data_IF_891213743715
#
_entry.id   IF_891213743715
#
_cell.length_a   1.000
_cell.length_b   1.000
_cell.length_c   1.000
_cell.angle_alpha   90.00
_cell.angle_beta   90.00
_cell.angle_gamma   90.00
#
_symmetry.space_group_name_H-M   'P 1'
#
loop_
_entity.id
_entity.type
_entity.pdbx_description
1 polymer ?
#
# COMPACT_ATOMS: atom_id res chain seq x y z
N UNK A 1 2.22 47.86 19.72
CA UNK A 1 1.35 47.19 20.62
C UNK A 1 1.38 45.64 20.24
N UNK A 2 2.12 44.53 20.99
CA UNK A 2 2.21 43.22 20.74
C UNK A 2 0.72 42.98 20.94
N UNK A 3 0.51 41.98 20.29
CA UNK A 3 -0.82 41.27 19.85
C UNK A 3 -0.63 40.03 21.82
N UNK A 4 -2.11 40.23 21.95
CA UNK A 4 -2.33 39.22 23.38
C UNK A 4 -1.64 38.15 23.34
N UNK A 5 -1.36 37.41 22.23
CA UNK A 5 -0.53 36.28 21.83
C UNK A 5 0.79 36.17 22.17
N UNK A 6 1.42 37.40 21.50
CA UNK A 6 2.83 37.80 22.16
C UNK A 6 3.36 37.97 23.43
N UNK A 7 2.08 38.45 24.47
CA UNK A 7 2.39 38.69 25.65
C UNK A 7 2.41 37.23 26.62
N UNK A 8 1.66 36.01 26.05
CA UNK A 8 0.71 35.18 26.58
C UNK A 8 2.76 34.19 26.36
N UNK A 9 3.06 34.48 25.24
CA UNK A 9 4.30 33.19 24.52
C UNK A 9 5.30 34.37 25.54
N UNK A 10 5.83 34.99 25.72
CA UNK A 10 6.38 35.85 26.69
C UNK A 10 6.52 35.94 28.41
N UNK A 11 5.37 35.43 28.77
CA UNK A 11 4.97 35.22 30.13
C UNK A 11 5.71 33.55 30.27
N UNK A 12 5.19 32.96 29.41
CA UNK A 12 5.50 31.31 29.21
C UNK A 12 7.02 31.27 29.46
N UNK A 13 7.56 31.78 28.66
CA UNK A 13 9.08 32.13 27.97
C UNK A 13 10.11 32.39 29.79
N UNK A 14 9.43 33.39 30.19
CA UNK A 14 9.64 34.21 31.50
C UNK A 14 9.78 33.07 32.71
N UNK A 15 8.62 32.68 32.45
CA UNK A 15 7.92 31.17 33.52
C UNK A 15 9.05 30.03 33.20
N UNK A 16 9.54 30.04 31.96
CA UNK A 16 10.90 29.01 32.08
C UNK A 16 12.03 28.93 32.02
N UNK A 17 12.31 30.31 32.35
CA UNK A 17 14.20 30.83 32.60
C UNK A 17 13.74 30.58 34.04
N UNK A 18 12.81 30.69 34.39
CA UNK A 18 12.79 30.43 36.32
C UNK A 18 12.91 29.21 36.67
N UNK A 19 12.25 28.35 36.23
CA UNK A 19 12.15 26.84 35.94
C UNK A 19 13.96 26.14 35.74
N UNK A 20 14.86 27.22 34.56
CA UNK A 20 15.92 26.83 34.30
C UNK A 20 16.75 26.76 35.23
N UNK A 21 16.70 28.22 36.16
CA UNK A 21 17.17 28.85 37.23
C UNK A 21 17.12 27.90 38.79
N UNK A 22 15.78 26.68 38.72
CA UNK A 22 15.65 26.02 39.92
C UNK A 22 16.20 24.71 39.51
N UNK A 23 16.19 24.20 38.23
CA UNK A 23 17.46 23.20 38.40
C UNK A 23 18.07 23.06 38.44
N UNK A 24 19.02 24.53 37.68
CA UNK A 24 20.71 24.35 38.17
C UNK A 24 21.07 24.46 39.61
N UNK A 25 20.08 24.91 40.75
CA UNK A 25 19.77 24.71 42.01
C UNK A 25 19.99 23.31 42.62
N UNK A 26 19.17 22.81 41.29
CA UNK A 26 19.06 21.29 42.18
C UNK A 26 20.56 20.48 41.80
N UNK A 27 21.31 20.67 40.47
CA UNK A 27 22.26 19.89 40.40
C UNK A 27 23.19 20.40 41.70
N UNK A 28 23.35 21.58 41.84
CA UNK A 28 24.23 21.85 43.06
C UNK A 28 24.43 21.43 44.21
N UNK A 29 22.98 21.07 44.89
CA UNK A 29 22.01 20.62 45.92
C UNK A 29 22.95 18.97 46.21
N UNK A 30 23.39 18.42 45.08
CA UNK A 30 24.13 17.17 44.75
C UNK A 30 25.55 17.05 45.70
N UNK A 31 25.89 18.23 46.05
CA UNK A 31 27.29 18.51 46.70
C UNK A 31 27.60 18.96 48.08
N UNK A 32 26.19 18.92 48.92
CA UNK A 32 25.88 18.95 50.17
C UNK A 32 25.86 17.85 51.16
N UNK A 33 26.28 18.32 52.57
CA UNK A 33 26.65 17.32 53.59
C UNK A 33 24.90 16.48 53.50
N UNK A 34 24.36 15.56 53.97
CA UNK A 34 23.64 14.51 54.17
C UNK A 34 22.62 15.15 54.83
N UNK A 35 22.84 15.48 55.82
CA UNK A 35 21.75 16.58 57.23
C UNK A 35 20.59 17.14 56.39
N UNK A 36 21.04 18.77 55.33
CA UNK A 36 20.80 19.73 54.79
C UNK A 36 20.10 19.58 53.18
N UNK A 37 20.47 17.76 52.76
CA UNK A 37 19.93 17.20 51.45
C UNK A 37 18.66 16.65 51.88
N UNK A 38 18.44 16.27 52.68
CA UNK A 38 17.17 15.55 53.98
C UNK A 38 15.97 16.56 54.41
N UNK A 39 16.33 17.83 54.89
CA UNK A 39 15.82 19.25 55.09
C UNK A 39 15.59 19.76 53.74
N UNK A 40 15.89 19.82 53.04
CA UNK A 40 15.35 20.50 51.63
C UNK A 40 14.87 19.78 50.96
N UNK A 41 14.79 18.01 50.58
CA UNK A 41 13.98 17.34 49.95
C UNK A 41 12.30 17.43 50.98
N UNK A 42 12.56 17.56 52.10
CA UNK A 42 10.89 17.84 52.81
C UNK A 42 10.25 19.40 52.32
N UNK A 43 11.05 19.74 52.41
CA UNK A 43 11.04 21.44 52.11
C UNK A 43 10.18 21.49 50.44
N UNK A 44 10.65 20.42 49.69
CA UNK A 44 9.94 20.71 48.11
C UNK A 44 9.36 19.65 47.90
N UNK A 45 8.65 18.57 48.78
CA UNK A 45 8.30 17.26 48.41
C UNK A 45 6.72 17.17 48.46
N UNK A 46 6.30 18.48 49.08
CA UNK A 46 4.44 18.72 49.33
C UNK A 46 3.92 19.25 48.05
N UNK A 47 4.50 20.65 47.63
CA UNK A 47 3.39 20.81 46.52
C UNK A 47 4.41 20.85 44.89
N UNK A 48 5.08 20.85 44.86
CA UNK A 48 5.95 20.65 43.68
C UNK A 48 5.78 19.57 42.76
N UNK A 49 6.01 18.20 43.93
CA UNK A 49 5.40 16.69 43.17
C UNK A 49 4.74 16.64 42.68
N UNK A 50 3.23 17.11 43.62
CA UNK A 50 2.22 17.28 42.45
C UNK A 50 2.32 17.97 41.12
N UNK A 51 2.95 19.16 41.02
CA UNK A 51 2.87 19.71 39.93
C UNK A 51 4.04 18.91 38.94
N UNK A 52 5.23 18.28 39.59
CA UNK A 52 6.14 18.05 38.50
C UNK A 52 5.67 16.68 38.33
N UNK A 53 4.50 15.81 39.04
CA UNK A 53 3.79 14.92 38.54
C UNK A 53 2.94 14.82 37.55
N UNK A 54 2.29 16.08 37.43
CA UNK A 54 1.00 16.67 36.56
C UNK A 54 1.57 17.29 35.56
N UNK A 55 2.97 17.93 35.27
CA UNK A 55 3.80 17.98 34.20
C UNK A 55 4.68 16.59 33.74
N UNK A 56 4.77 15.99 34.34
CA UNK A 56 5.48 14.51 34.30
C UNK A 56 4.27 13.30 33.48
N UNK A 57 3.20 13.66 33.92
CA UNK A 57 2.04 12.81 33.92
C UNK A 57 1.61 13.38 32.54
N UNK A 58 0.92 14.72 32.61
CA UNK A 58 0.78 15.52 31.10
C UNK A 58 1.58 15.31 29.99
N UNK A 59 2.54 15.44 30.69
CA UNK A 59 4.02 14.75 29.44
C UNK A 59 4.13 13.47 29.02
N UNK A 60 3.20 12.52 29.85
CA UNK A 60 3.48 11.36 29.52
C UNK A 60 1.77 11.06 28.89
N UNK A 61 1.24 11.61 29.07
CA UNK A 61 -0.27 11.59 28.99
C UNK A 61 -0.71 12.42 27.85
N UNK A 62 0.48 13.65 27.17
CA UNK A 62 0.27 13.82 25.83
C UNK A 62 0.24 12.44 25.14
N UNK A 63 -0.64 12.49 24.53
CA UNK A 63 -1.14 10.75 23.63
C UNK A 63 0.27 10.81 22.68
N UNK A 64 0.67 10.03 22.49
CA UNK A 64 1.80 9.56 22.10
C UNK A 64 1.46 9.51 20.01
N UNK A 65 -0.18 9.52 20.38
CA UNK A 65 -0.82 10.15 18.85
C UNK A 65 -1.03 11.06 18.31
N UNK A 66 -0.90 12.65 19.28
CA UNK A 66 -0.59 13.85 18.86
C UNK A 66 0.51 14.75 18.87
N UNK A 67 1.54 14.12 18.64
CA UNK A 67 3.03 14.47 18.03
C UNK A 67 3.42 13.34 17.27
N UNK A 68 2.24 12.26 16.57
CA UNK A 68 2.57 11.40 15.74
C UNK A 68 1.94 12.42 14.26
N UNK A 69 3.22 12.63 13.35
CA UNK A 69 2.44 12.76 11.69
C UNK A 69 1.42 12.21 11.49
N UNK A 70 0.62 12.62 11.04
CA UNK A 70 -0.79 12.19 10.61
C UNK A 70 -0.33 11.01 9.03
N UNK A 71 -0.30 9.34 9.76
CA UNK A 71 -0.10 8.69 8.59
C UNK A 71 -1.39 8.24 7.77
N UNK A 72 -0.95 8.97 6.06
CA UNK A 72 -2.56 8.60 5.64
C UNK A 72 -2.03 6.96 4.86
N UNK A 73 -2.62 6.15 4.94
CA UNK A 73 -2.87 4.68 4.99
C UNK A 73 -3.62 4.21 3.49
N UNK A 74 -2.80 3.43 2.74
CA UNK A 74 -3.14 2.84 1.58
C UNK A 74 -2.86 0.95 1.29
N UNK A 75 -3.22 0.30 1.50
CA UNK A 75 -3.45 -0.90 1.03
C UNK A 75 -3.24 -1.61 0.26
N UNK A 76 -2.39 -2.27 -0.79
CA UNK A 76 -2.67 -2.84 -2.21
C UNK A 76 -2.92 -4.47 -1.89
N UNK A 77 -4.02 -4.89 -3.01
CA UNK A 77 -3.89 -6.17 -2.77
C UNK A 77 -4.13 -6.70 -4.26
N UNK A 78 -3.10 -7.68 -4.30
CA UNK A 78 -2.98 -8.47 -5.59
C UNK A 78 -4.16 -9.67 -5.57
N UNK A 79 -5.37 -9.88 -6.37
CA UNK A 79 -6.15 -10.83 -6.60
C UNK A 79 -5.45 -12.53 -5.89
N UNK A 80 -6.04 -12.89 -5.57
CA UNK A 80 -5.97 -13.74 -5.00
C UNK A 80 -5.86 -15.38 -6.65
N UNK A 81 -4.80 -16.67 -6.23
CA UNK A 81 -4.95 -17.33 -7.85
C UNK A 81 -5.97 -17.48 -8.65
N UNK A 82 -5.35 -16.87 -10.01
CA UNK A 82 -6.46 -17.52 -10.87
C UNK A 82 -6.72 -18.88 -11.47
N UNK A 83 -8.03 -19.35 -12.23
CA UNK A 83 -7.75 -20.54 -12.84
C UNK A 83 -6.24 -20.84 -13.95
N UNK A 84 -6.29 -19.87 -14.37
CA UNK A 84 -4.95 -19.42 -15.40
C UNK A 84 -3.71 -19.41 -14.57
N UNK A 85 -3.85 -18.73 -13.93
CA UNK A 85 -2.13 -18.82 -12.72
C UNK A 85 -2.15 -19.99 -12.51
N UNK A 86 -3.14 -21.33 -11.92
CA UNK A 86 -3.14 -22.79 -11.56
C UNK A 86 -2.57 -23.24 -13.34
N UNK A 87 -2.98 -22.73 -14.33
CA UNK A 87 -2.78 -23.54 -15.60
C UNK A 87 -1.59 -23.33 -16.18
N UNK A 88 -0.83 -22.25 -15.32
CA UNK A 88 0.67 -21.63 -15.85
C UNK A 88 -0.03 -20.85 -17.00
N UNK A 89 -1.08 -20.64 -17.54
CA UNK A 89 -1.64 -19.41 -18.94
C UNK A 89 -0.62 -17.92 -18.84
N UNK A 90 -0.83 -17.60 -19.87
CA UNK A 90 -0.79 -15.90 -20.45
C UNK A 90 -2.06 -15.59 -20.16
N UNK A 91 -2.83 -14.74 -19.01
CA UNK A 91 -4.09 -14.66 -19.26
C UNK A 91 -4.45 -12.71 -19.46
N UNK A 92 -3.33 -11.62 -19.16
CA UNK A 92 -3.67 -10.56 -19.43
C UNK A 92 -4.97 -10.09 -19.26
N UNK A 93 -5.89 -9.66 -20.07
CA UNK A 93 -7.18 -8.96 -19.96
C UNK A 93 -8.07 -10.31 -20.04
N UNK A 94 -8.11 -11.39 -20.53
CA UNK A 94 -9.00 -12.22 -20.31
C UNK A 94 -9.73 -12.47 -18.97
N UNK A 95 -10.91 -12.40 -19.07
CA UNK A 95 -11.63 -12.45 -17.62
C UNK A 95 -11.90 -13.82 -17.48
N UNK A 96 -10.92 -14.20 -16.37
CA UNK A 96 -10.93 -15.27 -15.88
C UNK A 96 -11.15 -15.22 -14.23
N UNK A 97 -11.34 -15.79 -13.73
CA UNK A 97 -12.10 -16.19 -12.45
C UNK A 97 -10.87 -16.78 -11.20
N UNK A 98 -11.57 -16.41 -10.25
CA UNK A 98 -10.34 -17.25 -9.00
C UNK A 98 -10.32 -18.73 -8.64
N UNK A 99 -9.64 -19.33 -8.26
CA UNK A 99 -9.35 -20.84 -8.56
C UNK A 99 -10.25 -20.95 -6.93
N UNK A 100 -10.31 -22.27 -6.41
CA UNK A 100 -10.01 -22.69 -5.15
C UNK A 100 -9.28 -21.76 -4.41
N UNK A 101 -8.03 -21.93 -4.53
CA UNK A 101 -7.51 -21.66 -3.54
C UNK A 101 -6.95 -20.15 -3.78
N UNK A 102 -7.86 -19.39 -4.77
CA UNK A 102 -7.14 -18.04 -4.65
C UNK A 102 -9.06 -17.53 -4.12
N UNK A 103 -9.87 -17.85 -4.13
CA UNK A 103 -10.92 -17.37 -3.15
C UNK A 103 -10.49 -17.83 -1.46
N UNK A 104 -9.97 -19.10 -1.10
CA UNK A 104 -9.56 -18.74 0.14
C UNK A 104 -8.03 -17.82 0.49
N UNK A 105 -7.64 -17.49 -0.54
CA UNK A 105 -6.43 -16.35 -0.56
C UNK A 105 -7.02 -14.89 -0.20
N UNK A 106 -8.26 -14.76 -0.77
CA UNK A 106 -8.73 -13.56 -0.66
C UNK A 106 -9.58 -13.67 0.69
N UNK A 107 -10.25 -14.53 1.34
CA UNK A 107 -10.82 -14.23 2.63
C UNK A 107 -9.69 -13.95 3.93
N UNK A 108 -8.82 -15.31 3.57
CA UNK A 108 -7.77 -14.57 4.71
C UNK A 108 -6.96 -13.53 4.44
N UNK A 109 -6.88 -12.88 3.45
CA UNK A 109 -6.91 -11.34 3.13
C UNK A 109 -7.65 -10.49 3.91
N UNK A 110 -8.84 -10.64 3.90
CA UNK A 110 -10.25 -9.94 4.71
C UNK A 110 -9.88 -10.09 6.10
N UNK A 111 -9.42 -11.38 6.40
CA UNK A 111 -9.29 -11.90 8.35
C UNK A 111 -8.37 -11.15 8.23
N UNK A 112 -7.24 -11.05 7.82
CA UNK A 112 -5.83 -10.60 8.74
C UNK A 112 -6.24 -8.83 8.22
N UNK A 113 -6.49 -8.54 7.36
CA UNK A 113 -7.17 -6.73 7.48
C UNK A 113 -8.04 -6.23 8.69
N UNK A 114 -9.26 -7.50 8.94
CA UNK A 114 -10.12 -7.15 9.87
C UNK A 114 -9.09 -7.00 11.78
N UNK A 115 -8.37 -8.52 11.66
CA UNK A 115 -7.49 -9.25 12.93
C UNK A 115 -6.80 -7.89 13.29
N UNK A 116 -5.99 -7.10 12.30
CA UNK A 116 -5.09 -6.23 12.47
C UNK A 116 -5.35 -5.18 12.71
N UNK A 117 -6.78 -4.54 12.81
CA UNK A 117 -7.94 -3.41 12.36
C UNK A 117 -8.05 -2.62 11.85
N UNK A 118 -7.63 -2.89 10.67
CA UNK A 118 -7.43 -2.11 9.31
C UNK A 118 -9.29 -1.50 8.69
N UNK A 119 -9.31 -0.43 8.58
CA UNK A 119 -10.46 -0.42 7.64
C UNK A 119 -10.13 0.96 6.71
N UNK A 120 -11.46 0.86 6.12
CA UNK A 120 -11.56 1.44 4.86
C UNK A 120 -12.61 2.92 4.19
N UNK A 121 -12.45 3.52 3.93
CA UNK A 121 -13.15 4.33 3.33
C UNK A 121 -13.76 4.45 2.16
N UNK A 122 -13.35 3.99 1.01
CA UNK A 122 -12.95 3.41 -0.17
C UNK A 122 -12.47 2.45 -0.76
N UNK A 123 -12.67 1.59 -1.74
CA UNK A 123 -12.10 0.63 -2.38
C UNK A 123 -12.09 1.07 -4.26
N UNK A 124 -11.20 0.40 -4.50
CA UNK A 124 -10.52 0.64 -5.74
C UNK A 124 -10.53 -0.69 -6.71
N UNK A 125 -10.95 -1.31 -7.31
CA UNK A 125 -10.74 -2.47 -8.10
C UNK A 125 -10.87 -2.07 -9.80
N UNK A 126 -10.43 -3.07 -10.66
CA UNK A 126 -10.44 -3.55 -11.97
C UNK A 126 -11.58 -3.93 -12.98
N UNK A 127 -11.80 -4.08 -13.76
CA UNK A 127 -12.97 -4.66 -14.27
C UNK A 127 -12.99 -6.31 -14.60
N UNK A 128 -11.53 -6.71 -14.09
CA UNK A 128 -11.33 -8.38 -14.47
C UNK A 128 -12.30 -9.00 -12.71
N UNK A 129 -12.68 -9.94 -13.30
CA UNK A 129 -13.91 -10.68 -11.95
C UNK A 129 -13.02 -11.18 -11.08
N UNK A 130 -11.20 -12.23 -11.37
CA UNK A 130 -10.87 -12.24 -10.05
C UNK A 130 -10.26 -11.24 -9.26
N UNK A 131 -10.28 -9.70 -9.34
CA UNK A 131 -9.45 -8.60 -8.92
C UNK A 131 -11.01 -8.37 -8.13
N UNK A 132 -12.30 -8.40 -9.01
CA UNK A 132 -13.66 -8.13 -7.92
C UNK A 132 -13.96 -8.70 -7.20
N UNK A 133 -13.85 -10.25 -7.01
CA UNK A 133 -14.21 -11.39 -6.65
C UNK A 133 -13.15 -10.94 -5.11
N UNK A 134 -12.11 -11.28 -5.26
CA UNK A 134 -10.69 -10.50 -4.44
C UNK A 134 -11.36 -9.79 -3.29
N UNK A 135 -11.33 -8.27 -4.18
CA UNK A 135 -11.84 -7.21 -3.18
C UNK A 135 -13.14 -7.83 -2.10
N UNK A 136 -14.60 -8.31 -3.06
CA UNK A 136 -15.65 -8.21 -2.38
C UNK A 136 -15.44 -9.66 -1.35
N UNK A 137 -14.71 -10.64 -1.50
CA UNK A 137 -14.22 -11.88 -0.66
C UNK A 137 -14.03 -11.20 0.73
N UNK A 138 -12.75 -10.17 0.77
CA UNK A 138 -11.78 -9.32 1.69
C UNK A 138 -12.97 -8.70 2.22
N UNK A 139 -13.79 -7.55 1.64
CA UNK A 139 -14.62 -7.10 2.58
C UNK A 139 -15.50 -7.68 3.04
N UNK A 140 -16.58 -8.88 2.66
CA UNK A 140 -17.14 -10.02 3.34
C UNK A 140 -16.34 -10.46 4.50
N UNK A 141 -15.25 -10.70 4.83
CA UNK A 141 -14.58 -11.27 5.92
C UNK A 141 -14.42 -9.77 6.95
N UNK A 142 -13.89 -8.76 6.51
CA UNK A 142 -14.29 -7.15 7.20
C UNK A 142 -14.98 -7.10 7.74
N UNK A 143 -16.55 -7.47 7.16
CA UNK A 143 -17.74 -7.00 7.27
C UNK A 143 -17.98 -5.49 6.65
N UNK A 144 -17.02 -5.33 5.76
CA UNK A 144 -17.38 -4.00 5.07
C UNK A 144 -17.92 -3.85 3.83
N UNK A 145 -18.69 -4.84 3.51
CA UNK A 145 -19.48 -4.96 2.10
C UNK A 145 -20.11 -3.27 2.02
N UNK A 146 -20.46 -2.55 2.93
CA UNK A 146 -21.03 -1.24 2.59
C UNK A 146 -20.11 -0.14 1.94
N UNK A 147 -19.23 -0.76 1.46
CA UNK A 147 -18.04 0.20 1.02
C UNK A 147 -18.20 0.53 -0.25
N UNK A 148 -17.78 2.01 -0.44
CA UNK A 148 -18.13 2.65 -2.15
C UNK A 148 -16.90 1.54 -2.93
N UNK A 149 -17.20 0.74 -3.94
CA UNK A 149 -16.45 0.28 -5.11
C UNK A 149 -15.80 0.56 -5.93
N UNK A 150 -15.13 1.71 -6.66
CA UNK A 150 -14.61 2.41 -7.87
C UNK A 150 -13.78 0.86 -8.60
N UNK A 151 -14.46 1.25 -9.96
CA UNK A 151 -14.15 0.18 -11.29
C UNK A 151 -13.76 0.85 -12.37
N UNK A 152 -12.15 0.30 -12.31
CA UNK A 152 -11.80 1.13 -13.64
C UNK A 152 -10.86 0.18 -14.33
N UNK A 153 -11.14 -0.32 -15.60
CA UNK A 153 -9.95 -0.74 -16.74
C UNK A 153 -8.28 -0.48 -16.52
N UNK A 154 -8.30 0.76 -16.08
CA UNK A 154 -7.30 1.87 -15.61
C UNK A 154 -6.27 1.02 -14.66
N UNK A 155 -6.97 -0.03 -14.01
CA UNK A 155 -6.20 -0.96 -13.10
C UNK A 155 -6.34 -2.25 -13.70
N UNK A 156 -6.74 -2.73 -14.89
CA UNK A 156 -6.48 -4.03 -15.42
C UNK A 156 -5.11 -4.45 -15.19
N UNK A 157 -5.00 -5.50 -15.44
CA UNK A 157 -3.29 -6.32 -15.50
C UNK A 157 -2.76 -5.70 -16.95
N UNK A 158 -1.42 -6.24 -17.15
CA UNK A 158 -0.94 -6.04 -18.60
C UNK A 158 -1.58 -6.76 -19.53
N UNK A 159 -2.13 -6.14 -20.50
CA UNK A 159 -2.55 -6.71 -22.16
C UNK A 159 -1.54 -7.74 -22.54
N UNK A 160 -1.61 -8.64 -22.94
CA UNK A 160 -0.67 -9.57 -23.12
C UNK A 160 -0.48 -9.85 -24.64
N UNK A 161 -1.50 -9.28 -25.45
CA UNK A 161 -1.55 -9.52 -26.49
C UNK A 161 -2.20 -11.10 -27.39
N UNK A 162 -1.55 -11.12 -28.46
CA UNK A 162 -1.47 -12.65 -29.02
C UNK A 162 -1.11 -13.55 -28.03
N UNK A 163 -0.20 -13.79 -26.61
CA UNK A 163 -0.32 -14.61 -25.94
C UNK A 163 -1.16 -14.78 -25.34
N UNK A 164 -2.14 -14.04 -25.07
CA UNK A 164 -3.79 -14.67 -23.84
C UNK A 164 -4.03 -15.93 -25.00
N UNK A 165 -4.23 -16.40 -23.41
CA UNK A 165 -4.53 -18.48 -23.69
C UNK A 165 -3.56 -19.29 -23.83
N UNK A 166 -2.62 -18.92 -23.92
CA UNK A 166 -1.22 -19.71 -24.05
C UNK A 166 -0.82 -20.27 -23.19
N UNK A 167 -0.26 -21.35 -22.90
CA UNK A 167 0.29 -21.91 -22.00
C UNK A 167 2.33 -21.20 -21.94
N UNK A 168 2.74 -20.99 -20.98
CA UNK A 168 3.90 -20.73 -20.79
C UNK A 168 5.47 -21.66 -20.87
N UNK A 169 4.87 -22.44 -20.64
CA UNK A 169 5.87 -23.70 -21.07
C UNK A 169 5.80 -23.92 -22.80
N UNK A 170 4.83 -24.51 -22.99
CA UNK A 170 4.62 -24.84 -24.37
C UNK A 170 4.90 -23.33 -25.40
N UNK A 171 4.42 -22.38 -25.12
CA UNK A 171 5.20 -20.75 -25.76
C UNK A 171 6.67 -20.99 -25.43
N UNK A 172 7.33 -21.18 -24.41
CA UNK A 172 9.02 -21.50 -24.38
C UNK A 172 9.76 -22.60 -25.12
N UNK A 173 8.77 -23.46 -25.16
CA UNK A 173 9.31 -24.34 -26.07
C UNK A 173 9.24 -24.24 -27.42
N UNK A 174 8.55 -23.38 -27.86
CA UNK A 174 8.10 -22.74 -29.26
C UNK A 174 9.46 -21.44 -29.40
N UNK A 175 8.84 -20.38 -28.82
CA UNK A 175 9.90 -18.95 -28.91
C UNK A 175 11.26 -19.11 -28.25
N UNK A 176 11.40 -20.20 -27.46
CA UNK A 176 12.92 -19.97 -26.05
C UNK A 176 12.13 -19.10 -25.30
N UNK A 177 13.12 -20.33 -24.16
CA UNK A 177 12.60 -18.96 -22.79
C UNK A 177 13.27 -17.77 -22.08
N UNK A 178 14.37 -17.48 -23.03
CA UNK A 178 14.84 -16.20 -22.88
C UNK A 178 13.60 -15.29 -23.65
N UNK A 179 13.57 -15.45 -24.94
CA UNK A 179 12.20 -14.86 -25.38
C UNK A 179 11.02 -14.35 -24.70
N UNK A 180 10.36 -15.72 -23.94
CA UNK A 180 9.58 -15.73 -22.83
C UNK A 180 9.59 -14.48 -21.63
N UNK A 181 10.85 -15.01 -21.25
CA UNK A 181 11.26 -14.45 -20.60
C UNK A 181 11.42 -12.45 -20.80
N UNK A 182 11.93 -12.20 -21.51
CA UNK A 182 11.74 -10.86 -22.16
C UNK A 182 10.51 -10.44 -22.56
N UNK A 183 9.49 -10.89 -22.68
CA UNK A 183 8.12 -10.57 -23.27
C UNK A 183 7.08 -10.49 -21.77
N UNK A 184 7.75 -11.01 -20.42
CA UNK A 184 7.17 -11.24 -19.20
C UNK A 184 7.77 -10.18 -18.29
N UNK A 185 9.06 -9.70 -18.51
CA UNK A 185 9.74 -9.24 -17.00
C UNK A 185 10.51 -8.02 -18.02
N UNK A 186 10.46 -7.60 -19.07
CA UNK A 186 10.61 -6.49 -19.87
C UNK A 186 10.28 -5.58 -19.30
N UNK A 187 10.52 -4.17 -19.47
CA UNK A 187 10.16 -3.02 -18.86
C UNK A 187 9.23 -2.53 -20.18
N UNK A 188 9.67 -2.06 -21.41
CA UNK A 188 9.17 -1.78 -22.41
C UNK A 188 9.32 -2.35 -24.00
N UNK A 189 9.56 -3.54 -23.86
CA UNK A 189 8.90 -4.87 -24.57
C UNK A 189 7.66 -5.17 -24.73
N UNK A 190 6.74 -5.39 -25.85
CA UNK A 190 5.63 -5.39 -26.39
C UNK A 190 5.20 -6.80 -26.91
N UNK A 191 4.53 -7.86 -26.39
CA UNK A 191 4.19 -9.27 -26.84
C UNK A 191 3.80 -9.09 -27.44
N UNK A 192 3.80 -9.53 -28.86
CA UNK A 192 3.03 -9.51 -29.85
C UNK A 192 1.40 -9.35 -30.06
N UNK A 193 1.28 -8.38 -30.74
CA UNK A 193 -0.31 -8.03 -30.82
C UNK A 193 -1.16 -8.53 -31.10
N UNK A 194 -2.35 -8.02 -30.83
CA UNK A 194 -3.15 -8.94 -31.50
C UNK A 194 -3.85 -8.51 -32.65
N UNK A 195 -4.62 -8.89 -33.77
CA UNK A 195 -4.93 -7.97 -34.62
C UNK A 195 -6.49 -7.83 -34.05
N UNK A 196 -6.75 -6.02 -35.08
CA UNK A 196 -7.99 -5.76 -34.73
C UNK A 196 -9.16 -6.80 -34.89
N UNK A 197 -9.20 -7.65 -35.92
CA UNK A 197 -10.54 -8.53 -35.75
C UNK A 197 -10.59 -9.49 -34.80
N UNK A 198 -9.12 -10.13 -34.19
CA UNK A 198 -9.50 -10.89 -33.13
C UNK A 198 -10.37 -10.87 -32.13
N UNK A 199 -11.21 -11.75 -31.58
CA UNK A 199 -12.18 -11.81 -30.75
C UNK A 199 -11.55 -11.17 -29.46
N UNK A 200 -10.53 -11.53 -29.07
CA UNK A 200 -9.75 -11.02 -27.87
C UNK A 200 -9.67 -9.44 -27.78
N UNK A 201 -9.75 -8.77 -28.50
CA UNK A 201 -9.60 -7.53 -28.54
C UNK A 201 -10.61 -6.66 -28.18
N UNK A 202 -10.23 -5.65 -26.71
CA UNK A 202 -11.17 -5.46 -25.77
C UNK A 202 -12.01 -4.21 -26.55
N UNK A 203 -11.61 -3.86 -27.47
CA UNK A 203 -12.62 -2.96 -28.73
C UNK A 203 -13.85 -3.58 -28.87
N UNK A 204 -13.93 -5.09 -29.13
CA UNK A 204 -14.71 -5.65 -29.81
C UNK A 204 -15.44 -6.44 -28.24
N UNK A 205 -15.21 -6.02 -26.97
CA UNK A 205 -16.20 -6.45 -26.24
C UNK A 205 -17.04 -5.59 -25.19
N UNK A 206 -18.01 -5.87 -24.82
CA UNK A 206 -19.15 -5.26 -24.19
C UNK A 206 -19.16 -4.99 -23.12
N UNK A 207 -17.42 -5.50 -22.17
CA UNK A 207 -17.11 -4.83 -20.81
C UNK A 207 -16.65 -3.62 -21.22
N UNK A 208 -16.38 -3.18 -22.08
CA UNK A 208 -15.11 -1.74 -22.86
C UNK A 208 -16.39 -0.96 -23.60
N UNK A 209 -17.43 -1.24 -24.01
CA UNK A 209 -18.78 -0.61 -24.74
C UNK A 209 -18.46 0.60 -24.71
N UNK A 210 -18.17 1.30 -23.40
CA UNK A 210 -18.20 3.12 -23.14
C UNK A 210 -16.75 3.64 -23.45
N UNK A 211 -15.63 2.93 -23.78
CA UNK A 211 -14.63 3.63 -23.75
C UNK A 211 -13.93 3.98 -24.84
N UNK A 212 -13.61 4.58 -25.45
CA UNK A 212 -12.68 5.01 -26.67
C UNK A 212 -11.54 3.99 -27.23
N UNK A 213 -12.34 3.24 -28.43
CA UNK A 213 -11.62 2.21 -28.61
C UNK A 213 -10.16 2.45 -29.18
N UNK A 214 -9.75 3.68 -29.17
CA UNK A 214 -8.10 3.99 -29.52
C UNK A 214 -7.45 4.04 -28.08
N UNK A 215 -7.73 3.93 -26.67
CA UNK A 215 -7.35 3.68 -25.36
C UNK A 215 -7.07 2.52 -25.19
N UNK A 216 -7.64 1.31 -26.05
CA UNK A 216 -7.87 -0.11 -25.94
C UNK A 216 -7.07 -0.89 -26.33
N UNK A 217 -5.87 -1.25 -25.51
CA UNK A 217 -4.65 -1.81 -25.99
C UNK A 217 -4.72 -3.62 -27.14
N UNK A 218 -4.27 -3.33 -28.30
CA UNK A 218 -3.93 -4.86 -28.59
C UNK A 218 -2.48 -5.69 -28.21
N UNK A 219 -1.64 -4.81 -27.42
CA UNK A 219 -0.87 -5.39 -26.28
C UNK A 219 -0.47 -4.26 -25.60
N UNK A 220 0.70 -4.94 -24.71
CA UNK A 220 1.40 -3.63 -23.61
C UNK A 220 2.60 -4.26 -23.20
N UNK A 221 3.60 -3.07 -22.69
CA UNK A 221 4.59 -3.44 -22.08
C UNK A 221 4.29 -2.96 -20.68
N UNK A 222 5.02 -3.35 -19.51
CA UNK A 222 5.06 -2.40 -18.16
C UNK A 222 4.67 -1.27 -18.02
N UNK A 223 5.50 -0.64 -19.49
CA UNK A 223 5.51 0.69 -20.03
C UNK A 223 4.44 1.51 -20.05
N UNK A 224 3.67 0.71 -20.71
CA UNK A 224 2.12 1.29 -21.70
C UNK A 224 1.33 1.14 -20.38
N UNK A 225 1.34 -0.29 -19.68
CA UNK A 225 1.11 -0.11 -18.10
C UNK A 225 0.94 0.78 -17.40
N UNK A 226 2.26 1.59 -17.19
CA UNK A 226 2.25 2.54 -16.05
C UNK A 226 1.76 4.01 -16.29
N UNK A 227 1.29 4.15 -18.17
CA UNK A 227 1.44 5.03 -18.51
C UNK A 227 0.01 5.36 -18.28
N UNK A 228 -1.21 4.04 -18.30
CA UNK A 228 -2.17 4.22 -17.92
C UNK A 228 -2.86 3.98 -16.48
N UNK A 229 -2.08 3.46 -15.46
CA UNK A 229 -2.56 3.29 -14.42
C UNK A 229 -1.96 4.40 -13.14
N UNK A 230 -0.87 4.98 -13.70
CA UNK A 230 -0.44 6.61 -12.79
C UNK A 230 -1.12 7.73 -12.82
N UNK A 231 -1.45 8.22 -14.65
CA UNK A 231 -2.75 9.53 -14.45
C UNK A 231 -3.93 8.74 -13.54
N UNK A 232 -4.16 7.73 -13.64
CA UNK A 232 -5.75 7.20 -12.89
C UNK A 232 -5.15 7.66 -11.48
N UNK A 233 -4.51 7.13 -11.04
CA UNK A 233 -3.62 7.15 -9.44
C UNK A 233 -3.98 8.57 -9.01
N UNK A 234 -2.86 9.50 -9.77
CA UNK A 234 -2.95 10.77 -9.46
C UNK A 234 -3.95 11.75 -9.35
N UNK A 235 -5.00 11.16 -10.66
CA UNK A 235 -6.30 12.06 -11.24
C UNK A 235 -7.46 11.68 -10.42
N UNK A 236 -7.72 10.40 -9.63
CA UNK A 236 -8.45 9.84 -9.17
C UNK A 236 -8.39 9.24 -7.46
N UNK A 237 -7.84 8.49 -7.84
CA UNK A 237 -7.27 7.86 -5.97
C UNK A 237 -6.60 8.96 -4.90
N UNK A 238 -4.93 9.78 -5.57
CA UNK A 238 -4.37 10.15 -4.86
C UNK A 238 -5.02 11.45 -4.24
N UNK A 239 -6.54 12.08 -4.86
CA UNK A 239 -7.22 12.70 -3.71
C UNK A 239 -8.15 12.75 -2.99
N UNK A 240 -8.38 11.22 -3.06
CA UNK A 240 -9.00 10.41 -1.95
C UNK A 240 -8.36 10.24 -0.56
N UNK A 241 -7.16 9.78 -1.16
CA UNK A 241 -5.75 9.72 -0.01
C UNK A 241 -5.29 11.15 0.66
N UNK A 242 -5.31 11.59 -0.46
CA UNK A 242 -5.50 13.34 0.19
C UNK A 242 -6.64 13.60 1.08
N UNK A 243 -7.79 14.06 0.96
CA UNK A 243 -8.39 14.25 1.73
C UNK A 243 -8.90 13.52 3.28
N UNK A 244 -7.82 12.68 3.26
CA UNK A 244 -8.08 12.02 4.81
C UNK A 244 -8.75 10.62 4.41
N UNK A 245 -9.15 10.26 3.17
CA UNK A 245 -9.40 8.63 2.98
C UNK A 245 -8.37 7.89 3.24
N UNK A 246 -9.07 6.60 3.73
CA UNK A 246 -8.33 5.60 4.08
C UNK A 246 -9.09 4.43 2.45
N UNK A 247 -7.83 4.03 1.95
CA UNK A 247 -8.21 3.41 0.49
C UNK A 247 -7.05 2.35 0.46
N UNK A 248 -8.13 1.11 -0.26
CA UNK A 248 -7.80 -0.05 -0.49
C UNK A 248 -8.01 -0.37 -2.09
N UNK A 249 -6.71 -0.74 -2.75
CA UNK A 249 -6.87 -1.49 -3.78
C UNK A 249 -6.30 -2.71 -4.06
N UNK A 250 -7.98 -3.65 -4.79
CA UNK A 250 -7.43 -4.78 -5.29
C UNK A 250 -7.24 -4.98 -6.63
N UNK A 251 -6.29 -5.49 -7.08
CA UNK A 251 -5.88 -5.43 -8.66
C UNK A 251 -4.83 -6.52 -9.11
N UNK A 252 -3.82 -6.02 -10.07
CA UNK A 252 -3.43 -7.09 -10.75
C UNK A 252 -1.90 -7.08 -10.59
N UNK A 253 -0.75 -7.95 -10.95
CA UNK A 253 0.83 -8.01 -10.53
C UNK A 253 1.06 -6.73 -11.34
N UNK A 254 1.09 -6.74 -12.62
CA UNK A 254 1.65 -5.65 -13.14
C UNK A 254 0.90 -3.92 -13.06
N UNK A 255 -0.26 -3.77 -12.60
CA UNK A 255 -0.56 -3.03 -12.32
C UNK A 255 -0.58 -2.09 -10.77
N UNK A 256 -0.37 -3.22 -10.21
CA UNK A 256 0.32 -3.00 -8.67
C UNK A 256 1.33 -2.61 -9.15
N UNK A 257 2.42 -3.41 -9.77
CA UNK A 257 3.65 -3.11 -9.66
C UNK A 257 4.03 -1.44 -10.54
N UNK A 258 3.36 -0.99 -11.10
CA UNK A 258 3.30 0.45 -11.52
C UNK A 258 2.60 1.17 -10.90
N UNK A 259 2.44 0.97 -9.60
CA UNK A 259 2.07 1.72 -8.58
C UNK A 259 3.49 1.38 -7.56
N UNK A 260 3.82 0.53 -7.30
CA UNK A 260 4.83 0.56 -6.44
C UNK A 260 6.06 0.69 -7.08
N UNK A 261 6.72 1.12 -8.24
CA UNK A 261 7.07 1.74 -8.89
C UNK A 261 7.16 3.50 -8.78
N UNK A 262 5.72 3.87 -8.32
CA UNK A 262 6.10 5.20 -8.53
C UNK A 262 5.66 5.60 -7.12
N UNK A 263 5.63 5.27 -6.06
CA UNK A 263 5.79 5.13 -4.57
C UNK A 263 7.15 5.01 -4.41
N UNK A 264 7.98 3.95 -4.92
CA UNK A 264 9.51 3.91 -3.96
C UNK A 264 10.38 4.81 -5.52
N UNK A 265 9.77 5.32 -6.57
CA UNK A 265 10.89 5.51 -7.06
C UNK A 265 12.03 5.15 -7.64
N UNK A 266 11.43 3.22 -8.16
CA UNK A 266 12.53 2.72 -8.85
C UNK A 266 12.82 2.73 -9.98
N UNK A 267 14.14 2.35 -10.44
CA UNK A 267 14.47 2.68 -12.10
C UNK A 267 13.53 1.11 -12.71
N UNK A 268 13.79 1.30 -13.62
CA UNK A 268 13.41 0.21 -14.69
C UNK A 268 13.64 -0.98 -14.72
N UNK A 269 15.18 -1.12 -13.90
CA UNK A 269 15.39 -2.11 -14.09
C UNK A 269 14.96 -2.81 -12.28
N UNK A 270 15.00 -2.13 -11.37
CA UNK A 270 15.11 -2.49 -10.21
C UNK A 270 12.98 -3.31 -10.55
N UNK A 271 12.46 -2.34 -10.74
CA UNK A 271 10.81 -3.05 -10.72
C UNK A 271 10.52 -4.37 -11.76
N UNK A 272 11.78 -4.82 -12.69
CA UNK A 272 11.95 -5.84 -13.46
C UNK A 272 11.87 -6.98 -12.33
N UNK A 273 12.57 -6.95 -11.06
CA UNK A 273 12.83 -8.04 -9.88
C UNK A 273 11.73 -7.70 -8.88
N UNK A 274 10.62 -6.50 -9.09
CA UNK A 274 9.67 -6.96 -7.79
C UNK A 274 8.35 -7.53 -8.39
N UNK A 275 7.76 -8.64 -7.17
CA UNK A 275 7.10 -9.28 -7.31
C UNK A 275 6.14 -9.17 -6.30
N UNK A 276 4.96 -9.09 -6.79
CA UNK A 276 3.35 -9.08 -5.77
C UNK A 276 3.12 -10.87 -5.34
N UNK A 277 2.84 -10.83 -4.02
CA UNK A 277 2.71 -12.44 -4.02
C UNK A 277 0.73 -12.11 -4.51
N UNK A 278 0.43 -13.15 -4.54
CA UNK A 278 -1.72 -13.79 -4.30
C UNK A 278 -2.15 -13.13 -3.16
N UNK A 279 -3.04 -12.02 -2.84
CA UNK A 279 -3.65 -12.70 -1.68
C UNK A 279 -3.42 -11.86 -0.15
N UNK A 280 -2.06 -11.36 -0.79
CA UNK A 280 -1.38 -10.64 0.93
C UNK A 280 -1.57 -9.13 0.85
N UNK A 281 -1.73 -8.67 2.10
CA UNK A 281 -2.28 -7.28 1.95
C UNK A 281 -1.05 -6.42 2.17
N UNK A 282 -0.90 -5.41 1.38
CA UNK A 282 0.65 -4.99 0.93
C UNK A 282 0.57 -3.49 1.95
N UNK A 283 0.55 -3.00 2.77
CA UNK A 283 0.27 -1.74 3.00
C UNK A 283 1.56 -0.61 3.10
N UNK A 284 1.33 0.39 2.97
CA UNK A 284 1.57 1.57 2.55
C UNK A 284 1.52 2.47 3.58
N UNK A 285 2.15 3.52 4.05
CA UNK A 285 2.22 4.65 5.12
C UNK A 285 2.51 5.62 4.39
N UNK A 286 2.13 6.65 4.04
CA UNK A 286 2.70 7.87 3.96
C UNK A 286 2.53 9.10 4.76
N UNK A 287 3.22 10.32 4.81
CA UNK A 287 3.96 11.30 5.95
C UNK A 287 2.24 12.71 5.07
N UNK A 288 1.89 13.15 5.90
CA UNK A 288 0.88 14.05 5.35
C UNK A 288 1.61 14.89 4.30
N UNK A 289 2.79 15.19 3.65
CA UNK A 289 3.69 15.89 2.88
C UNK A 289 3.96 14.95 1.65
N UNK A 290 2.98 13.65 1.64
CA UNK A 290 3.11 12.25 1.17
C UNK A 290 4.25 11.76 0.31
N UNK A 291 4.97 11.80 1.55
CA UNK A 291 6.10 11.09 1.43
C UNK A 291 5.92 9.96 2.12
N UNK A 292 6.48 8.21 0.92
CA UNK A 292 6.24 7.15 1.84
C UNK A 292 7.44 7.19 2.40
N UNK A 293 6.52 6.52 3.83
CA UNK A 293 6.77 6.09 5.38
C UNK A 293 7.44 5.05 5.30
N UNK A 294 6.53 4.04 5.26
CA UNK A 294 6.96 2.64 5.38
C UNK A 294 6.30 1.45 4.43
N UNK A 295 6.51 0.69 4.04
CA UNK A 295 5.99 -0.35 3.24
C UNK A 295 6.07 -2.00 4.06
N UNK A 296 4.95 -2.62 4.01
CA UNK A 296 5.29 -3.78 4.88
C UNK A 296 4.24 -4.68 4.19
N UNK A 297 3.85 -6.19 4.33
CA UNK A 297 2.93 -6.94 4.21
C UNK A 297 2.51 -7.57 5.49
N UNK A 298 0.48 -7.68 5.58
CA UNK A 298 0.29 -8.04 6.48
C UNK A 298 0.12 -9.48 6.49
N UNK A 299 0.46 -10.33 7.94
CA UNK A 299 0.14 -11.77 7.94
C UNK A 299 1.37 -12.20 8.92
N UNK A 300 1.36 -13.79 8.82
CA UNK A 300 2.27 -14.58 8.69
C UNK A 300 3.77 -14.40 7.84
N UNK A 301 5.37 -14.21 8.35
CA UNK A 301 6.17 -13.57 7.32
C UNK A 301 6.44 -15.28 6.75
N UNK A 302 6.61 -16.21 7.47
CA UNK A 302 7.03 -17.50 6.65
C UNK A 302 6.53 -17.54 5.52
N UNK A 303 4.97 -17.20 5.94
CA UNK A 303 3.87 -18.27 4.71
C UNK A 303 4.37 -16.96 3.68
N UNK A 304 4.67 -15.15 3.75
CA UNK A 304 4.69 -14.23 2.80
C UNK A 304 6.08 -14.45 2.24
N UNK A 305 7.05 -14.63 2.82
CA UNK A 305 7.99 -15.42 1.68
C UNK A 305 7.95 -16.61 0.85
N UNK A 306 7.08 -17.65 1.43
CA UNK A 306 6.77 -19.04 0.81
C UNK A 306 6.24 -18.45 -0.44
N UNK A 307 5.49 -17.54 -0.58
CA UNK A 307 4.57 -17.38 -1.55
C UNK A 307 5.38 -15.94 -2.38
N UNK A 308 6.17 -15.32 -1.69
CA UNK A 308 7.02 -14.56 -2.64
C UNK A 308 7.79 -15.54 -4.22
N UNK A 309 8.73 -16.35 -2.74
CA UNK A 309 9.52 -17.39 -3.49
C UNK A 309 8.58 -18.45 -4.62
N UNK A 310 7.45 -18.96 -4.85
CA UNK A 310 6.44 -19.19 -5.85
C UNK A 310 5.96 -18.54 -6.87
N UNK A 311 6.08 -16.77 -6.68
CA UNK A 311 5.56 -15.85 -8.10
C UNK A 311 6.54 -15.98 -8.27
N UNK A 312 8.00 -16.28 -8.26
CA UNK A 312 9.13 -15.86 -8.76
C UNK A 312 9.14 -17.05 -10.07
N UNK A 313 8.90 -18.42 -9.10
CA UNK A 313 8.76 -19.56 -9.53
C UNK A 313 7.48 -19.80 -11.05
N UNK A 314 6.81 -18.93 -10.98
CA UNK A 314 5.25 -18.95 -11.83
C UNK A 314 6.30 -18.52 -13.20
N UNK A 315 6.20 -19.64 -14.40
CA UNK A 315 6.21 -19.75 -15.85
C UNK A 315 7.81 -20.32 -16.09
N UNK A 316 8.56 -20.63 -14.71
CA UNK A 316 9.32 -21.81 -15.13
C UNK A 316 8.33 -22.77 -15.60
N UNK A 317 10.06 -23.66 -16.24
CA UNK A 317 9.10 -24.94 -17.45
C UNK A 317 9.66 -25.96 -15.80
N UNK A 318 8.63 -26.55 -15.68
CA UNK A 318 8.55 -28.19 -14.95
C UNK A 318 9.27 -29.08 -15.47
#
# INVERSE_FOLDING_TARGET
MLNEDSRQLSYILEQLKGLEQLVGAFVNISRLETGLRKFLYHLLSSQYWLYIAMIMGYNQAIDKRKAGVLMKILVLLRHGQSEWNLENRFTGWKDVDLSPKGIEEAKSAGKVLKEEGYDFDIAYTSYLQRAIHTLQLALEEMGRIDLPVIKSWKLNERHYGALQGLNKTETAQKYGEEQVHIWRRSFDVQPPALKPNDERNPALQDLYHGINASELPLTESLKDTIARVIPYYEQEILPQINAGKRVAIAAHGNSLRALIMYFEQLSEEEITKVNVPTGIPLVYEFTDDGKMHKKFYLGDQDAIEAKMKAVVAQGKAK
#
